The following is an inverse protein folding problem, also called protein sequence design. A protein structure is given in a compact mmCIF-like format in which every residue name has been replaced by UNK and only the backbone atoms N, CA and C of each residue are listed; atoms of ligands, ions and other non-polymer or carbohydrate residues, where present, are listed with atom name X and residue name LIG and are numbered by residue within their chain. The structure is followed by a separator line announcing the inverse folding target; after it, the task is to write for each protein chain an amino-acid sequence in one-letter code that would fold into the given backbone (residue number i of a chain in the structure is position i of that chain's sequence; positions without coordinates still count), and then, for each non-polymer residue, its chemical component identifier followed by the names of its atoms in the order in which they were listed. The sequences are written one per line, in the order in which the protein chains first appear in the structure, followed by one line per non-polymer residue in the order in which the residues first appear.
data_IF_205034310658
#
_entry.id   IF_205034310658
#
_cell.length_a   1.000
_cell.length_b   1.000
_cell.length_c   1.000
_cell.angle_alpha   90.00
_cell.angle_beta   90.00
_cell.angle_gamma   90.00
#
_symmetry.space_group_name_H-M   'P 1'
#
loop_
_entity.id
_entity.type
_entity.pdbx_description
1 polymer ?
#
# COMPACT_ATOMS: atom_id res chain seq x y z
N UNK A 1 16.20 17.73 2.04
CA UNK A 1 17.22 16.69 1.17
C UNK A 1 16.24 15.26 0.82
N UNK A 2 16.07 14.91 2.17
CA UNK A 2 15.61 13.30 1.53
C UNK A 2 14.03 12.99 0.92
N UNK A 3 13.11 14.13 1.54
CA UNK A 3 11.60 14.23 1.03
C UNK A 3 11.81 14.34 0.01
N UNK A 4 12.91 15.59 -0.91
CA UNK A 4 12.39 15.86 -2.40
C UNK A 4 13.29 15.53 -3.55
N UNK A 5 14.03 14.02 -3.00
CA UNK A 5 14.91 13.70 -3.93
C UNK A 5 14.71 11.95 -4.05
N UNK A 6 14.93 11.59 -2.65
CA UNK A 6 15.05 10.24 -2.35
C UNK A 6 13.41 9.54 -2.64
N UNK A 7 12.49 10.52 -1.82
CA UNK A 7 10.91 9.65 -2.04
C UNK A 7 10.64 9.45 -3.42
N UNK A 8 10.67 10.49 -4.40
CA UNK A 8 10.35 10.24 -5.77
C UNK A 8 11.00 9.69 -6.33
N UNK A 9 12.40 9.45 -6.41
CA UNK A 9 13.34 8.75 -7.08
C UNK A 9 13.40 7.17 -6.97
N UNK A 10 12.91 6.77 -5.03
CA UNK A 10 12.72 5.37 -5.34
C UNK A 10 11.56 5.03 -5.28
N UNK A 11 10.44 6.02 -5.49
CA UNK A 11 8.63 5.45 -6.16
C UNK A 11 8.89 4.91 -7.39
N UNK A 12 9.99 6.16 -8.09
CA UNK A 12 9.61 6.20 -9.68
C UNK A 12 10.65 4.74 -10.28
N UNK A 13 11.47 4.23 -9.39
CA UNK A 13 12.10 3.04 -9.65
C UNK A 13 11.34 1.80 -9.03
N UNK A 14 10.51 1.85 -8.14
CA UNK A 14 9.93 0.59 -7.59
C UNK A 14 8.49 0.54 -8.42
N UNK A 15 8.05 1.61 -8.95
CA UNK A 15 7.12 1.29 -10.22
C UNK A 15 8.02 0.46 -10.94
N UNK A 16 8.70 0.62 -11.92
CA UNK A 16 9.43 -0.27 -12.82
C UNK A 16 9.83 -1.41 -12.78
N UNK A 17 9.65 -1.84 -11.42
CA UNK A 17 10.36 -2.73 -11.71
C UNK A 17 9.11 -3.98 -11.31
N UNK A 18 7.76 -3.56 -11.18
CA UNK A 18 6.64 -4.22 -11.23
C UNK A 18 6.09 -4.89 -12.59
N UNK A 19 5.52 -6.21 -12.47
CA UNK A 19 5.72 -6.57 -13.73
C UNK A 19 4.30 -7.28 -13.52
N UNK A 20 3.75 -7.85 -14.69
CA UNK A 20 2.44 -8.29 -14.92
C UNK A 20 2.58 -9.45 -15.31
N UNK A 21 3.96 -10.31 -14.92
CA UNK A 21 4.19 -11.99 -15.53
C UNK A 21 3.48 -12.76 -14.51
N UNK A 22 2.55 -13.47 -14.52
CA UNK A 22 2.16 -15.18 -13.53
C UNK A 22 2.98 -16.08 -13.65
N UNK A 23 4.00 -16.01 -14.89
CA UNK A 23 5.10 -17.03 -14.41
C UNK A 23 6.49 -16.23 -14.58
N UNK A 24 7.40 -16.68 -13.72
CA UNK A 24 8.76 -16.32 -13.75
C UNK A 24 9.94 -17.27 -13.39
N UNK A 25 10.51 -17.19 -14.14
CA UNK A 25 11.71 -18.47 -13.70
C UNK A 25 12.37 -18.19 -12.66
N UNK A 26 12.98 -19.76 -11.77
CA UNK A 26 13.56 -19.13 -10.51
C UNK A 26 14.44 -17.95 -10.22
N UNK A 27 15.57 -18.31 -11.15
CA UNK A 27 16.35 -16.95 -11.40
C UNK A 27 16.03 -15.72 -11.45
N UNK A 28 14.47 -15.53 -12.41
CA UNK A 28 13.92 -14.05 -12.38
C UNK A 28 13.61 -13.78 -11.10
N UNK A 29 13.09 -14.48 -10.79
CA UNK A 29 12.28 -14.53 -9.10
C UNK A 29 13.46 -13.79 -8.02
N UNK A 30 14.91 -14.27 -8.44
CA UNK A 30 15.56 -13.74 -7.13
C UNK A 30 16.51 -12.85 -7.56
N UNK A 31 16.31 -12.09 -9.08
CA UNK A 31 17.29 -11.45 -9.20
C UNK A 31 16.14 -9.92 -9.05
N UNK A 32 14.45 -10.40 -9.57
CA UNK A 32 13.65 -9.42 -8.36
C UNK A 32 13.33 -9.04 -7.22
N UNK A 33 14.04 -10.43 -7.12
CA UNK A 33 14.02 -9.91 -5.06
C UNK A 33 15.09 -9.13 -4.79
N UNK A 34 16.00 -9.30 -5.17
CA UNK A 34 17.51 -8.28 -4.92
C UNK A 34 17.52 -7.19 -5.49
N UNK A 35 16.73 -7.08 -6.58
CA UNK A 35 16.28 -5.06 -7.47
C UNK A 35 14.97 -4.67 -6.61
N UNK A 36 14.38 -5.75 -5.70
CA UNK A 36 13.12 -4.96 -4.80
C UNK A 36 13.63 -4.92 -3.51
N UNK A 37 14.32 -6.03 -2.69
CA UNK A 37 14.99 -5.90 -1.11
C UNK A 37 15.78 -4.74 -1.42
N UNK A 38 16.65 -4.35 -2.01
CA UNK A 38 17.82 -3.78 -1.78
C UNK A 38 17.53 -2.07 -1.75
N UNK A 39 17.07 -1.80 -3.25
CA UNK A 39 16.75 -0.61 -3.22
C UNK A 39 15.10 -0.38 -2.00
N UNK A 40 14.07 -1.18 -1.68
CA UNK A 40 13.59 -0.84 -0.67
C UNK A 40 14.29 -0.25 0.58
N UNK A 41 15.06 -1.39 1.21
CA UNK A 41 15.79 -1.03 2.38
C UNK A 41 16.67 0.17 2.59
N UNK A 42 17.28 0.27 1.16
CA UNK A 42 18.05 1.91 0.72
C UNK A 42 17.17 3.21 1.10
N UNK A 43 15.86 2.85 1.13
CA UNK A 43 15.04 4.25 1.12
C UNK A 43 14.57 4.07 2.71
N UNK A 44 13.96 2.82 3.24
CA UNK A 44 13.89 2.45 4.31
C UNK A 44 14.35 2.93 5.63
N UNK A 45 15.78 2.18 5.79
CA UNK A 45 16.40 2.56 6.60
C UNK A 45 16.99 3.92 7.05
N UNK A 46 17.06 5.22 6.13
CA UNK A 46 16.85 6.30 6.18
C UNK A 46 15.96 6.88 6.86
N UNK A 47 14.91 6.05 6.10
CA UNK A 47 14.16 6.82 7.25
C UNK A 47 13.59 6.20 8.78
N UNK A 48 13.90 5.34 9.03
CA UNK A 48 13.79 5.11 10.05
C UNK A 48 14.93 5.67 11.31
N UNK A 49 16.06 5.78 10.70
CA UNK A 49 16.91 6.71 11.31
C UNK A 49 16.57 7.91 11.35
N UNK A 50 15.42 8.64 10.40
CA UNK A 50 15.05 10.00 10.51
C UNK A 50 14.13 10.38 11.39
N UNK A 51 13.47 9.18 11.30
CA UNK A 51 11.86 9.03 12.63
C UNK A 51 12.03 8.41 13.99
N UNK A 52 13.39 8.35 14.37
CA UNK A 52 14.06 8.36 15.68
C UNK A 52 14.33 9.40 16.08
N UNK A 53 15.05 10.39 15.08
CA UNK A 53 15.47 11.52 15.66
C UNK A 53 14.76 12.51 15.58
N UNK A 54 13.80 12.87 14.70
CA UNK A 54 13.17 13.77 14.15
C UNK A 54 11.31 13.40 14.12
N UNK A 55 11.17 12.48 14.54
CA UNK A 55 9.66 11.83 14.54
C UNK A 55 9.17 11.19 13.00
N UNK A 56 8.57 10.79 13.22
CA UNK A 56 7.51 10.05 11.91
C UNK A 56 7.40 10.55 10.44
N UNK A 57 7.80 10.32 9.47
CA UNK A 57 7.25 11.23 8.06
C UNK A 57 5.69 10.73 8.11
N UNK A 58 5.17 11.37 7.47
CA UNK A 58 3.55 11.06 6.97
C UNK A 58 3.56 12.11 5.53
N UNK A 59 3.16 11.51 4.49
CA UNK A 59 3.03 11.69 3.22
C UNK A 59 1.72 11.22 2.94
N UNK A 60 0.94 12.04 1.74
CA UNK A 60 -0.22 11.95 1.49
C UNK A 60 -0.37 11.59 -0.29
N UNK A 61 -1.06 10.30 -0.13
CA UNK A 61 -0.52 9.64 -1.81
C UNK A 61 -2.02 9.33 -2.10
N UNK A 62 -2.05 9.40 -4.22
CA UNK A 62 -3.31 8.47 -4.31
C UNK A 62 -2.48 7.53 -4.86
N UNK A 63 -3.51 6.18 -4.94
CA UNK A 63 -3.15 4.88 -5.61
C UNK A 63 -3.46 4.76 -6.70
N UNK A 64 -2.99 3.51 -7.83
CA UNK A 64 -3.38 3.52 -9.44
C UNK A 64 -4.96 3.36 -9.33
N UNK A 65 -6.03 3.04 -8.09
CA UNK A 65 -6.87 2.62 -7.90
C UNK A 65 -7.82 4.10 -7.66
N UNK A 66 -7.02 5.25 -7.31
CA UNK A 66 -7.56 6.68 -6.98
C UNK A 66 -7.93 6.47 -5.59
N UNK A 67 -7.50 5.51 -4.92
CA UNK A 67 -7.81 6.08 -3.24
C UNK A 67 -6.60 6.98 -3.01
N UNK A 68 -7.05 7.87 -1.86
CA UNK A 68 -6.22 8.79 -1.33
C UNK A 68 -5.93 7.83 0.27
N UNK A 69 -4.38 8.18 0.14
CA UNK A 69 -4.17 7.58 1.65
C UNK A 69 -3.23 8.48 2.26
N UNK A 70 -3.02 8.72 3.51
CA UNK A 70 -1.82 9.39 4.22
C UNK A 70 -1.19 8.11 4.30
N UNK A 71 0.16 7.99 4.32
CA UNK A 71 0.72 6.70 4.12
C UNK A 71 2.06 7.56 5.76
N UNK A 72 2.52 6.77 6.74
CA UNK A 72 2.90 7.22 7.66
C UNK A 72 5.01 5.95 7.27
N UNK A 73 5.52 6.51 6.78
CA UNK A 73 6.60 5.85 6.05
C UNK A 73 7.75 4.82 6.75
N UNK A 74 7.53 4.86 8.15
CA UNK A 74 7.90 3.82 8.70
C UNK A 74 7.50 2.84 9.20
N UNK A 75 6.53 2.52 9.06
CA UNK A 75 5.19 1.64 8.76
C UNK A 75 5.35 0.82 7.86
N UNK A 76 5.37 -0.32 7.27
CA UNK A 76 6.60 -1.54 6.22
C UNK A 76 5.43 -1.56 5.25
N UNK A 77 3.85 -1.54 5.87
CA UNK A 77 2.96 -1.20 4.45
C UNK A 77 2.75 -0.36 4.18
N UNK A 78 2.43 0.84 4.82
CA UNK A 78 2.42 1.92 4.32
C UNK A 78 3.46 2.73 3.58
N UNK A 79 4.98 2.57 3.72
CA UNK A 79 5.72 2.42 2.75
C UNK A 79 5.86 2.11 1.67
N UNK A 80 5.53 0.68 1.46
CA UNK A 80 5.02 -0.23 0.18
C UNK A 80 3.70 0.21 -0.80
N UNK A 81 2.75 0.56 0.33
CA UNK A 81 1.84 1.47 -0.74
C UNK A 81 2.47 2.49 -1.15
N UNK A 82 3.43 3.38 -0.59
CA UNK A 82 3.48 4.90 -1.09
C UNK A 82 4.60 4.66 -1.98
N UNK A 83 5.71 3.66 -2.13
CA UNK A 83 6.23 3.58 -3.24
C UNK A 83 5.63 2.51 -4.37
N UNK A 84 4.71 1.66 -4.54
CA UNK A 84 4.25 0.98 -5.33
C UNK A 84 3.25 1.71 -5.75
N UNK A 85 2.81 2.47 -4.87
CA UNK A 85 1.50 3.53 -5.51
C UNK A 85 0.26 2.13 -5.66
N UNK A 86 0.29 0.94 -5.81
CA UNK A 86 -0.82 -0.08 -5.63
C UNK A 86 -1.76 0.24 -4.83
N UNK A 87 -2.86 -0.80 -4.54
CA UNK A 87 -3.49 -1.04 -3.49
C UNK A 87 -2.32 -1.85 -2.38
N UNK A 88 -2.65 -2.61 -1.41
CA UNK A 88 -1.71 -3.36 -0.43
C UNK A 88 -2.30 -5.08 -1.40
N UNK A 89 -0.96 -5.73 -1.89
CA UNK A 89 -1.62 -6.92 -2.45
C UNK A 89 -2.60 -7.13 -3.91
N UNK A 90 -1.51 -6.67 -4.91
CA UNK A 90 -2.46 -6.19 -5.77
C UNK A 90 -3.07 -7.84 -6.16
N UNK A 91 -2.37 -8.68 -6.29
CA UNK A 91 -3.62 -9.84 -6.75
C UNK A 91 -4.85 -10.08 -5.72
N UNK A 92 -4.64 -9.55 -4.62
CA UNK A 92 -6.03 -9.81 -3.86
C UNK A 92 -7.06 -8.74 -4.48
N UNK A 93 -6.28 -7.57 -4.75
CA UNK A 93 -7.11 -6.64 -5.59
C UNK A 93 -7.41 -7.00 -6.53
N UNK A 94 -7.21 -7.53 -7.72
CA UNK A 94 -7.71 -8.24 -8.73
C UNK A 94 -8.50 -9.16 -8.62
N UNK A 95 -8.67 -10.19 -7.69
CA UNK A 95 -9.60 -11.24 -7.14
C UNK A 95 -10.73 -10.32 -6.41
N UNK A 96 -10.68 -9.52 -5.81
CA UNK A 96 -11.73 -8.21 -5.18
C UNK A 96 -12.43 -7.82 -6.53
N UNK A 97 -11.94 -7.20 -7.35
CA UNK A 97 -12.28 -6.66 -8.68
C UNK A 97 -13.10 -7.92 -9.42
N UNK A 98 -13.25 -8.96 -9.54
CA UNK A 98 -13.42 -9.99 -10.19
C UNK A 98 -14.75 -10.74 -9.23
N UNK A 99 -14.93 -10.58 -8.06
CA UNK A 99 -15.78 -11.27 -7.38
C UNK A 99 -16.55 -10.44 -6.38
N UNK A 100 -16.79 -9.81 -6.03
CA UNK A 100 -17.70 -8.34 -5.46
C UNK A 100 -18.07 -8.01 -6.61
N UNK A 101 -19.69 -7.91 -6.39
CA UNK A 101 -20.21 -6.75 -6.98
C UNK A 101 -21.07 -5.81 -6.36
N UNK A 102 -21.50 -4.92 -7.26
CA UNK A 102 -22.55 -3.89 -6.59
C UNK A 102 -23.27 -4.42 -5.65
N UNK A 103 -23.74 -3.72 -4.63
CA UNK A 103 -24.55 -4.30 -3.44
C UNK A 103 -24.31 -5.47 -2.06
N UNK A 104 -22.97 -5.88 -2.59
CA UNK A 104 -21.97 -6.94 -1.60
C UNK A 104 -22.14 -6.74 -0.39
N UNK A 105 -21.96 -7.73 0.52
CA UNK A 105 -21.47 -6.90 1.79
C UNK A 105 -20.03 -7.51 1.86
N UNK A 106 -19.29 -6.74 2.22
CA UNK A 106 -18.10 -7.32 2.39
C UNK A 106 -17.08 -6.92 3.70
N UNK A 107 -16.44 -7.81 4.53
CA UNK A 107 -15.96 -7.67 6.09
C UNK A 107 -14.29 -7.79 5.20
N UNK A 108 -13.57 -6.65 6.19
CA UNK A 108 -12.24 -6.03 5.97
C UNK A 108 -11.80 -6.60 7.40
N UNK A 109 -11.51 -7.57 7.65
CA UNK A 109 -10.73 -8.51 8.73
C UNK A 109 -8.96 -7.56 9.02
N UNK A 110 -8.33 -6.62 9.85
CA UNK A 110 -7.11 -6.44 9.50
C UNK A 110 -7.29 -5.05 8.39
N UNK A 111 -7.88 -4.06 8.71
CA UNK A 111 -8.38 -3.17 7.77
C UNK A 111 -6.93 -2.03 7.62
N UNK A 112 -5.95 -2.48 9.06
CA UNK A 112 -4.92 -1.11 8.93
C UNK A 112 -5.30 0.00 8.61
N UNK A 113 -5.14 1.21 7.56
CA UNK A 113 -5.30 2.27 6.96
C UNK A 113 -6.49 2.69 6.67
N UNK A 114 -7.08 1.21 6.11
CA UNK A 114 -8.22 1.28 4.91
C UNK A 114 -8.30 1.27 3.78
N UNK A 115 -6.91 0.26 3.46
CA UNK A 115 -6.97 0.88 1.78
C UNK A 115 -7.62 0.04 1.18
N UNK A 116 -7.72 -1.40 1.91
CA UNK A 116 -8.78 -2.46 1.09
C UNK A 116 -10.24 -2.14 1.54
N UNK A 117 -10.29 -1.86 2.47
CA UNK A 117 -11.85 -1.19 2.79
C UNK A 117 -12.13 0.09 1.73
N UNK A 118 -11.76 0.45 1.23
CA UNK A 118 -11.62 2.06 0.63
C UNK A 118 -11.81 1.54 -0.82
N UNK A 119 -11.07 0.19 -1.53
CA UNK A 119 -11.07 -0.10 -2.72
C UNK A 119 -12.27 -1.03 -2.70
N UNK A 120 -12.89 -2.08 -1.53
CA UNK A 120 -14.20 -2.75 -2.07
C UNK A 120 -15.90 -1.54 -1.48
N UNK A 121 -15.21 -0.93 -0.99
CA UNK A 121 -16.49 0.25 -1.07
C UNK A 121 -17.00 0.75 -2.29
N UNK A 122 -15.75 1.12 -3.43
CA UNK A 122 -15.88 1.68 -4.28
C UNK A 122 -16.53 0.57 -5.23
N UNK A 123 -16.12 -0.66 -5.03
CA UNK A 123 -16.28 -1.93 -5.63
C UNK A 123 -18.09 -2.11 -5.36
N UNK A 124 -18.88 -2.32 -4.02
CA UNK A 124 -19.96 -2.61 -3.77
C UNK A 124 -20.89 -1.44 -3.82
N UNK A 125 -20.37 0.08 -4.34
CA UNK A 125 -20.93 0.94 -4.05
C UNK A 125 -22.43 0.91 -3.06
N UNK A 126 -22.75 2.22 -3.10
CA UNK A 126 -23.30 2.79 -2.29
C UNK A 126 -24.49 1.95 -1.65
N UNK A 127 -25.19 0.86 -2.35
CA UNK A 127 -26.10 -0.34 -1.71
C UNK A 127 -25.47 -1.32 -1.12
N UNK A 128 -23.70 -1.58 -1.30
CA UNK A 128 -23.60 -2.64 -0.67
C UNK A 128 -22.64 -1.91 0.52
N UNK A 129 -22.48 -2.93 1.82
CA UNK A 129 -21.86 -2.46 2.66
C UNK A 129 -20.52 -3.11 3.33
N UNK A 130 -19.48 -2.22 3.53
CA UNK A 130 -18.38 -2.76 3.95
C UNK A 130 -18.16 -2.11 5.42
N UNK A 131 -17.97 -3.68 6.08
CA UNK A 131 -17.63 -3.34 7.64
C UNK A 131 -16.06 -3.81 7.93
N UNK A 132 -15.29 -2.81 8.27
CA UNK A 132 -13.94 -2.91 8.95
C UNK A 132 -13.56 -2.76 10.10
N UNK A 133 -12.79 -3.93 10.63
CA UNK A 133 -11.96 -4.11 12.13
C UNK A 133 -10.66 -3.97 11.80
N UNK A 134 -10.55 -3.32 12.65
CA UNK A 134 -8.69 -3.10 13.11
C UNK A 134 -8.23 -3.45 14.74
N UNK A 135 -7.28 -4.14 15.26
CA UNK A 135 -7.47 -4.35 16.51
C UNK A 135 -6.51 -3.43 16.69
N UNK A 136 -5.29 -2.98 16.33
CA UNK A 136 -4.54 -2.38 16.09
C UNK A 136 -4.52 -0.84 16.22
N UNK A 137 -4.53 0.26 17.85
CA UNK A 137 -5.18 1.00 17.92
C UNK A 137 -4.44 2.50 16.92
N UNK A 138 -3.11 2.44 16.79
CA UNK A 138 -1.92 3.18 16.41
C UNK A 138 -2.53 3.26 15.11
N UNK A 139 -3.37 2.27 14.08
CA UNK A 139 -3.35 2.79 12.60
C UNK A 139 -5.10 3.02 12.04
N UNK A 140 -5.68 2.74 13.22
CA UNK A 140 -7.06 3.20 13.68
C UNK A 140 -7.49 4.50 12.95
N UNK A 141 -6.69 5.46 12.69
CA UNK A 141 -6.95 6.89 12.57
C UNK A 141 -7.64 7.00 10.85
N UNK A 142 -7.22 6.28 10.02
CA UNK A 142 -7.42 6.10 8.79
C UNK A 142 -8.24 5.28 8.40
N UNK A 143 -9.27 4.91 9.28
CA UNK A 143 -10.39 3.80 9.28
C UNK A 143 -11.58 4.78 9.34
N UNK A 144 -11.47 6.58 9.89
CA UNK A 144 -12.96 7.14 10.09
C UNK A 144 -13.70 7.08 8.98
N UNK A 145 -15.27 6.48 9.51
CA UNK A 145 -16.31 6.57 8.42
C UNK A 145 -16.29 7.01 6.90
N UNK A 146 -15.77 6.21 6.42
CA UNK A 146 -15.97 6.29 4.46
C UNK A 146 -17.29 6.82 3.77
#
# INVERSE_FOLDING_TARGET
MIKALILPLGRRYMRLLHTDKEDVGVVGRWVRALLMIVPFFAVAFPLWIRAALWGPLTVDTTTEDGIRIRCRLQDGIQIYIYLFGTAWEPDLAAFLRRRLRPGDTFIDIGAHIGCVTALTSRIVGPRGTVVAFEPCPIVIPGCRKL
#
